data_IF_698634338581
#
_entry.id   IF_698634338581
#
_cell.length_a   1.000
_cell.length_b   1.000
_cell.length_c   1.000
_cell.angle_alpha   90.00
_cell.angle_beta   90.00
_cell.angle_gamma   90.00
#
_symmetry.space_group_name_H-M   'P 1'
#
loop_
_entity.id
_entity.type
_entity.pdbx_description
1 polymer ?
#
# COMPACT_ATOMS: atom_id res chain seq x y z
N UNK A 1 27.82 -3.48 -3.99
CA UNK A 1 26.40 -3.52 -4.92
C UNK A 1 25.94 -3.89 -3.61
N UNK A 2 25.98 -4.84 -2.60
CA UNK A 2 24.92 -5.72 -2.13
C UNK A 2 23.60 -5.07 -1.39
N UNK A 3 24.16 -3.70 -0.71
CA UNK A 3 23.65 -2.90 0.38
C UNK A 3 22.11 -2.71 0.44
N UNK A 4 22.38 -1.95 -1.02
CA UNK A 4 20.90 -1.47 -1.15
C UNK A 4 19.69 -2.88 -1.81
N UNK A 5 19.94 -3.72 -2.26
CA UNK A 5 19.31 -4.89 -2.93
C UNK A 5 18.80 -5.28 -1.76
N UNK A 6 19.67 -5.73 -0.46
CA UNK A 6 19.57 -6.41 0.40
C UNK A 6 18.12 -5.58 1.38
N UNK A 7 18.05 -4.08 1.29
CA UNK A 7 17.84 -3.58 2.21
C UNK A 7 15.88 -3.20 1.67
N UNK A 8 15.94 -3.42 0.40
CA UNK A 8 14.94 -3.42 -0.62
C UNK A 8 13.76 -4.82 -0.35
N UNK A 9 14.78 -6.18 -0.47
CA UNK A 9 14.44 -6.85 -0.11
C UNK A 9 13.44 -7.10 1.28
N UNK A 10 14.22 -6.80 2.37
CA UNK A 10 14.17 -6.75 3.65
C UNK A 10 12.97 -6.05 4.14
N UNK A 11 12.73 -4.94 3.44
CA UNK A 11 10.84 -3.91 3.63
C UNK A 11 10.20 -5.04 2.56
N UNK A 12 10.34 -5.50 1.72
CA UNK A 12 9.14 -6.08 1.16
C UNK A 12 8.80 -7.08 1.81
N UNK A 13 9.65 -7.76 2.69
CA UNK A 13 9.56 -9.30 3.38
C UNK A 13 8.54 -8.56 4.43
N UNK A 14 9.02 -7.55 5.15
CA UNK A 14 8.55 -6.68 6.27
C UNK A 14 6.98 -6.69 6.67
N UNK A 15 6.85 -6.01 5.48
CA UNK A 15 5.39 -5.97 4.88
C UNK A 15 4.14 -6.42 4.59
N UNK A 16 4.87 -7.61 3.81
CA UNK A 16 4.21 -8.80 3.65
C UNK A 16 3.62 -9.50 4.64
N UNK A 17 4.82 -9.58 5.73
CA UNK A 17 5.00 -10.67 6.86
C UNK A 17 4.02 -10.16 8.02
N UNK A 18 3.89 -8.99 7.76
CA UNK A 18 2.73 -7.58 8.42
C UNK A 18 1.53 -8.28 8.15
N UNK A 19 0.94 -8.01 6.82
CA UNK A 19 -0.17 -8.32 6.27
C UNK A 19 -0.35 -9.77 6.45
N UNK A 20 0.42 -10.69 6.34
CA UNK A 20 0.17 -11.77 6.75
C UNK A 20 -0.49 -12.34 7.86
N UNK A 21 0.60 -11.74 8.53
CA UNK A 21 0.08 -12.19 10.27
C UNK A 21 -0.72 -11.12 10.74
N UNK A 22 -1.52 -9.98 10.40
CA UNK A 22 -2.41 -9.34 11.15
C UNK A 22 -3.58 -10.44 11.36
N UNK A 23 -3.99 -10.31 12.51
CA UNK A 23 -5.49 -11.17 12.73
C UNK A 23 -6.31 -10.76 13.04
N UNK A 24 -7.34 -11.53 12.39
CA UNK A 24 -8.59 -10.38 12.32
C UNK A 24 -9.38 -9.86 12.98
N UNK A 25 -8.87 -10.33 14.80
CA UNK A 25 -9.48 -9.35 15.54
C UNK A 25 -8.55 -8.02 15.79
N UNK A 26 -7.23 -7.63 15.19
CA UNK A 26 -6.73 -6.61 14.90
C UNK A 26 -7.23 -6.01 13.50
N UNK A 27 -7.62 -6.73 12.81
CA UNK A 27 -8.08 -6.14 11.28
C UNK A 27 -9.71 -5.17 11.87
N UNK A 28 -10.65 -6.19 12.73
CA UNK A 28 -11.83 -5.64 12.96
C UNK A 28 -11.45 -4.51 13.76
N UNK A 29 -10.49 -4.56 14.98
CA UNK A 29 -10.30 -2.94 15.95
C UNK A 29 -10.00 -1.97 14.97
N UNK A 30 -9.11 -1.94 13.83
CA UNK A 30 -8.38 -0.69 12.70
C UNK A 30 -10.05 -0.43 12.26
N UNK A 31 -10.95 -1.48 11.46
CA UNK A 31 -12.24 -1.18 10.98
C UNK A 31 -12.91 -0.27 11.91
N UNK A 32 -13.40 -0.61 12.83
CA UNK A 32 -14.20 0.18 14.09
C UNK A 32 -13.27 1.75 14.36
N UNK A 33 -12.14 1.44 14.63
CA UNK A 33 -11.23 2.84 14.75
C UNK A 33 -11.65 3.81 13.43
N UNK A 34 -11.27 3.01 12.36
CA UNK A 34 -12.38 3.98 10.80
C UNK A 34 -13.62 4.23 11.01
N UNK A 35 -14.24 3.58 11.44
CA UNK A 35 -16.04 3.88 11.66
C UNK A 35 -16.02 5.00 12.45
N UNK A 36 -15.54 4.74 13.73
CA UNK A 36 -15.69 5.60 15.02
C UNK A 36 -15.23 6.97 14.89
N UNK A 37 -13.93 7.00 13.47
CA UNK A 37 -13.41 8.63 13.21
C UNK A 37 -14.48 9.52 12.49
N UNK A 38 -15.16 8.70 11.83
CA UNK A 38 -16.51 9.17 10.95
C UNK A 38 -17.60 10.44 11.65
N UNK A 39 -17.62 9.73 13.65
CA UNK A 39 -18.34 10.05 14.14
C UNK A 39 -18.00 10.68 15.72
N UNK A 40 -16.87 11.06 15.70
CA UNK A 40 -15.48 11.05 16.91
C UNK A 40 -14.67 11.79 15.93
N UNK A 41 -15.06 13.56 16.48
CA UNK A 41 -13.48 14.53 15.94
C UNK A 41 -12.37 13.94 16.38
N UNK A 42 -12.56 13.57 17.62
CA UNK A 42 -11.06 13.68 18.15
C UNK A 42 -10.16 12.32 17.63
N UNK A 43 -11.13 11.30 17.20
CA UNK A 43 -10.55 10.59 16.78
C UNK A 43 -10.59 10.69 15.27
N UNK A 44 -10.67 11.43 14.61
CA UNK A 44 -10.64 11.86 13.44
C UNK A 44 -9.36 11.99 13.30
N UNK A 45 -9.27 13.21 14.09
CA UNK A 45 -7.95 14.01 14.42
C UNK A 45 -6.80 13.05 14.72
N UNK A 46 -6.96 12.43 15.54
CA UNK A 46 -5.95 11.29 16.00
C UNK A 46 -5.21 10.36 14.62
N UNK A 47 -6.67 10.10 13.65
CA UNK A 47 -6.65 8.85 12.39
C UNK A 47 -5.57 9.79 11.21
N UNK A 48 -6.19 10.70 11.16
CA UNK A 48 -5.32 11.55 10.28
C UNK A 48 -4.46 11.86 10.67
N UNK A 49 -3.55 12.30 11.63
CA UNK A 49 -2.14 12.60 12.18
C UNK A 49 -1.48 11.13 11.58
N UNK A 50 -2.09 9.93 12.33
CA UNK A 50 -1.27 8.84 12.13
C UNK A 50 -1.13 8.67 10.44
N UNK A 51 -2.21 8.97 9.53
CA UNK A 51 -2.58 8.23 8.06
C UNK A 51 -1.03 9.34 7.56
N UNK A 52 -0.99 10.48 8.23
CA UNK A 52 -0.34 11.60 7.74
C UNK A 52 1.18 10.64 8.29
N UNK A 53 1.61 10.74 8.95
CA UNK A 53 2.95 10.00 9.62
C UNK A 53 3.52 9.06 8.84
N UNK A 54 2.47 7.92 8.43
CA UNK A 54 2.41 6.39 8.12
C UNK A 54 2.54 6.89 6.47
N UNK A 55 2.12 7.67 5.62
CA UNK A 55 2.84 8.42 4.58
C UNK A 55 3.91 8.96 4.30
N UNK A 56 4.58 9.73 5.40
CA UNK A 56 5.65 10.68 5.26
C UNK A 56 7.00 9.25 5.75
N UNK A 57 6.57 8.63 6.63
CA UNK A 57 7.24 7.42 6.69
C UNK A 57 7.71 6.50 5.81
N UNK A 58 5.98 6.42 4.79
CA UNK A 58 6.26 5.08 3.82
C UNK A 58 7.27 6.27 2.44
N UNK A 59 6.84 7.39 2.23
CA UNK A 59 7.26 8.14 1.13
C UNK A 59 8.79 8.29 1.29
N UNK A 60 9.16 8.33 2.88
CA UNK A 60 10.71 8.68 2.41
C UNK A 60 11.62 7.23 2.40
N UNK A 61 10.71 5.99 2.81
CA UNK A 61 11.16 4.86 2.63
C UNK A 61 11.78 4.56 1.63
N UNK A 62 10.49 4.44 0.84
CA UNK A 62 10.63 4.64 -1.03
C UNK A 62 11.51 5.30 -1.60
N UNK A 63 11.83 6.50 -1.26
CA UNK A 63 12.47 7.48 -1.72
C UNK A 63 13.70 6.94 -1.76
N UNK A 64 14.87 6.32 -0.11
CA UNK A 64 15.75 5.97 0.25
C UNK A 64 15.85 4.59 -0.47
N UNK A 65 15.00 3.84 -1.07
CA UNK A 65 14.86 2.55 -1.74
C UNK A 65 14.87 2.65 -2.94
N UNK A 66 14.17 3.66 -3.84
CA UNK A 66 13.93 3.94 -5.51
C UNK A 66 15.89 3.37 -5.95
N UNK A 67 15.64 2.74 -7.43
CA UNK A 67 16.83 2.35 -8.17
C UNK A 67 16.31 2.94 -9.69
N UNK A 68 15.04 3.07 -9.96
CA UNK A 68 14.77 3.20 -11.21
C UNK A 68 14.77 5.23 -10.92
N UNK A 69 14.65 5.73 -12.23
CA UNK A 69 15.27 7.25 -12.18
C UNK A 69 13.75 7.86 -12.33
N UNK A 70 12.72 7.26 -12.69
CA UNK A 70 11.52 7.65 -12.99
C UNK A 70 10.41 7.01 -11.93
N UNK A 71 11.42 6.55 -10.84
CA UNK A 71 10.44 6.37 -9.10
C UNK A 71 9.76 7.60 -9.15
N UNK A 72 8.85 7.06 -8.44
CA UNK A 72 7.88 8.25 -7.72
C UNK A 72 7.32 7.88 -6.60
N UNK A 73 7.54 7.53 -5.70
CA UNK A 73 7.67 7.32 -4.04
C UNK A 73 6.04 7.76 -3.80
N UNK A 74 5.71 8.99 -3.99
CA UNK A 74 4.25 9.54 -3.66
C UNK A 74 3.25 8.76 -4.59
N UNK A 75 3.54 8.81 -5.67
CA UNK A 75 2.36 8.07 -6.87
C UNK A 75 2.54 6.13 -6.60
N UNK A 76 3.64 5.72 -6.08
CA UNK A 76 3.53 4.45 -5.30
C UNK A 76 2.86 4.31 -3.91
N UNK A 77 2.88 4.91 -2.94
CA UNK A 77 2.27 5.18 -1.67
C UNK A 77 0.69 5.08 -2.54
N UNK A 78 0.44 6.23 -2.91
CA UNK A 78 -0.84 6.24 -3.83
C UNK A 78 -1.28 5.59 -3.75
N UNK A 79 -0.77 4.13 -4.92
CA UNK A 79 -1.48 2.97 -5.19
C UNK A 79 -1.58 2.06 -4.03
N UNK A 80 0.18 2.37 -3.29
CA UNK A 80 0.02 1.30 -1.97
C UNK A 80 -1.15 1.22 -1.07
N UNK A 81 -1.70 2.46 -0.61
CA UNK A 81 -2.25 2.88 0.72
C UNK A 81 -4.25 2.04 0.28
N UNK A 82 -4.69 2.32 -0.40
CA UNK A 82 -5.96 1.29 -0.67
C UNK A 82 -5.45 -0.07 -1.12
N UNK A 83 -4.83 -0.03 -1.50
CA UNK A 83 -4.57 -1.92 -1.50
C UNK A 83 -4.35 -2.67 0.12
N UNK A 84 -3.46 -2.06 0.77
CA UNK A 84 -3.42 -2.08 2.46
C UNK A 84 -4.34 -1.77 2.86
N UNK A 85 -5.21 -0.87 2.68
CA UNK A 85 -6.39 -0.80 3.60
C UNK A 85 -7.76 -1.89 3.15
N UNK A 86 -7.47 -2.30 1.89
CA UNK A 86 -8.20 -2.93 1.38
C UNK A 86 -7.78 -5.00 2.25
N UNK A 87 -6.79 -5.01 2.08
CA UNK A 87 -6.14 -5.95 3.29
C UNK A 87 -6.70 -6.65 4.40
N UNK A 88 -6.83 -5.04 5.30
CA UNK A 88 -7.37 -4.87 6.35
C UNK A 88 -8.80 -5.17 6.43
N UNK A 89 -9.88 -4.66 5.70
CA UNK A 89 -11.14 -4.87 5.28
C UNK A 89 -11.82 -6.05 4.74
N UNK A 90 -10.63 -6.90 4.27
CA UNK A 90 -10.75 -8.09 3.59
C UNK A 90 -10.73 -8.92 4.81
N UNK A 91 -9.54 -9.11 5.26
CA UNK A 91 -9.23 -10.03 7.11
C UNK A 91 -10.70 -9.99 7.97
N UNK A 92 -10.61 -8.36 7.97
CA UNK A 92 -12.28 -7.95 8.86
C UNK A 92 -13.30 -8.80 8.87
N UNK A 93 -13.40 -8.23 7.10
CA UNK A 93 -15.40 -8.69 7.08
C UNK A 93 -15.32 -10.32 6.87
N UNK A 94 -13.92 -11.27 6.27
CA UNK A 94 -14.33 -12.74 5.73
C UNK A 94 -13.49 -13.34 7.10
N UNK A 95 -13.76 -14.57 8.04
CA UNK A 95 -13.18 -15.19 8.76
C UNK A 95 -11.55 -16.31 8.04
N UNK A 96 -11.99 -16.22 6.33
CA UNK A 96 -11.63 -16.98 6.04
C UNK A 96 -10.69 -16.70 4.65
N UNK A 97 -10.29 -15.03 5.04
CA UNK A 97 -10.08 -14.45 4.08
C UNK A 97 -8.43 -14.82 3.82
N UNK A 98 -8.08 -15.47 2.75
CA UNK A 98 -6.89 -15.37 1.73
C UNK A 98 -6.43 -13.92 1.19
N UNK A 99 -5.77 -13.44 2.20
CA UNK A 99 -4.62 -12.28 2.06
C UNK A 99 -3.68 -12.72 0.89
N UNK A 100 -3.39 -13.39 0.59
CA UNK A 100 -2.44 -13.79 -0.09
C UNK A 100 -2.07 -13.61 -1.55
N UNK A 101 -3.27 -13.73 -1.97
CA UNK A 101 -3.26 -12.67 -3.54
C UNK A 101 -3.21 -11.07 -3.62
N UNK A 102 -3.70 -10.72 -2.20
CA UNK A 102 -3.85 -9.48 -2.63
C UNK A 102 -1.69 -8.89 -1.79
N UNK A 103 -1.61 -9.82 -1.03
CA UNK A 103 0.21 -9.70 -0.44
C UNK A 103 0.71 -9.55 -1.49
N UNK A 104 0.78 -10.56 -2.36
CA UNK A 104 1.15 -10.91 -3.66
C UNK A 104 1.11 -9.81 -4.88
N UNK A 105 0.49 -8.77 -5.00
CA UNK A 105 0.00 -7.53 -5.75
C UNK A 105 0.62 -6.54 -5.20
N UNK A 106 0.67 -6.41 -3.79
CA UNK A 106 1.41 -5.57 -2.78
C UNK A 106 2.95 -5.35 -3.28
N UNK A 107 3.38 -6.74 -3.07
CA UNK A 107 4.69 -7.02 -3.30
C UNK A 107 5.26 -6.34 -5.13
N UNK A 108 4.35 -7.06 -6.18
CA UNK A 108 4.59 -6.70 -7.48
C UNK A 108 4.47 -5.33 -7.78
N UNK A 109 3.59 -4.55 -6.92
CA UNK A 109 3.25 -3.56 -7.35
C UNK A 109 5.04 -2.44 -6.85
N UNK A 110 5.10 -2.83 -5.67
CA UNK A 110 6.38 -2.24 -4.42
C UNK A 110 7.59 -2.41 -5.59
N UNK A 111 7.63 -3.74 -6.24
CA UNK A 111 9.10 -4.07 -6.74
C UNK A 111 9.17 -3.09 -8.44
N UNK A 112 7.80 -2.90 -8.84
CA UNK A 112 7.66 -2.15 -10.55
C UNK A 112 7.85 -0.91 -9.91
N UNK A 113 7.19 -0.60 -8.55
CA UNK A 113 7.13 0.94 -8.62
C UNK A 113 8.72 1.51 -8.25
N UNK A 114 9.33 0.80 -7.74
CA UNK A 114 10.85 0.99 -7.15
C UNK A 114 11.52 0.77 -7.75
N UNK A 115 10.98 0.29 -9.27
CA UNK A 115 12.13 0.10 -10.23
C UNK A 115 11.43 1.42 -11.82
N UNK A 116 10.81 2.66 -11.41
CA UNK A 116 9.79 3.35 -12.15
C UNK A 116 9.05 2.75 -13.14
N UNK A 117 8.66 1.63 -12.87
CA UNK A 117 8.07 0.80 -14.02
C UNK A 117 6.78 1.06 -13.63
N UNK A 118 5.75 2.33 -12.88
CA UNK A 118 4.27 2.24 -12.76
C UNK A 118 3.81 2.07 -13.71
N UNK A 119 2.47 1.53 -13.62
CA UNK A 119 1.66 2.47 -15.03
C UNK A 119 1.04 3.52 -14.81
N UNK A 120 1.62 4.34 -16.13
CA UNK A 120 1.36 6.05 -15.87
C UNK A 120 -0.25 5.80 -16.61
N UNK A 121 -0.90 6.98 -14.96
CA UNK A 121 -2.63 7.23 -15.43
C UNK A 121 -2.63 7.61 -16.52
N UNK A 122 -2.82 6.91 -18.00
CA UNK A 122 -3.20 7.54 -18.96
C UNK A 122 -2.50 7.02 -20.44
N UNK A 123 -2.90 5.37 -20.41
CA UNK A 123 -3.10 5.21 -22.19
C UNK A 123 -3.93 3.89 -21.85
N UNK A 124 -4.93 3.41 -21.33
CA UNK A 124 -6.32 2.74 -21.72
C UNK A 124 -7.50 3.46 -22.65
N UNK A 125 -7.11 5.03 -22.50
CA UNK A 125 -8.55 5.55 -23.26
C UNK A 125 -7.92 6.14 -24.81
N UNK A 126 -7.35 5.40 -25.73
CA UNK A 126 -7.19 6.31 -26.91
C UNK A 126 -6.82 4.86 -27.95
N UNK A 127 -6.94 3.47 -27.45
CA UNK A 127 -7.12 2.48 -28.76
C UNK A 127 -8.36 2.16 -29.19
N UNK A 128 -9.62 2.78 -28.59
CA UNK A 128 -11.21 2.62 -29.45
C UNK A 128 -11.67 3.54 -30.13
N UNK A 129 -11.26 4.16 -30.60
CA UNK A 129 -11.95 5.35 -31.77
C UNK A 129 -11.39 5.70 -32.69
N UNK A 130 -10.90 4.85 -33.23
CA UNK A 130 -10.07 5.30 -34.87
C UNK A 130 -10.91 3.70 -35.69
N UNK A 131 -12.23 3.45 -36.22
CA UNK A 131 -12.49 2.45 -36.78
C UNK A 131 -13.95 2.68 -36.99
N UNK A 132 -14.33 3.25 -37.89
CA UNK A 132 -15.59 2.99 -38.83
C UNK A 132 -16.19 4.41 -38.89
#
# INVERSE_FOLDING_TARGET
>A
MEGSGDRRGALIEIIARYFVSITREAATLRVEIWSESTRNPDIAAMTARTEAETRDWFVTTLTALATGPDCDPEALYALLAPLMRGIVVGRAALPDDDVTAAVAQLHALLDAGLDGRLPLPGNSDRAASHGS
#
